data_IF_382585630065
#
_entry.id   IF_382585630065
#
_cell.length_a   1.000
_cell.length_b   1.000
_cell.length_c   1.000
_cell.angle_alpha   90.00
_cell.angle_beta   90.00
_cell.angle_gamma   90.00
#
_symmetry.space_group_name_H-M   'P 1'
#
loop_
_entity.id
_entity.type
_entity.pdbx_description
1 polymer ?
#
# COMPACT_ATOMS: atom_id res chain seq x y z
N UNK A 1 -9.11 -26.98 -17.35
CA UNK A 1 -9.62 -25.99 -17.76
C UNK A 1 -8.44 -25.03 -17.98
N UNK A 2 -7.95 -24.84 -19.22
CA UNK A 2 -7.77 -24.09 -20.09
C UNK A 2 -7.27 -22.45 -20.06
N UNK A 3 -7.11 -22.30 -18.69
CA UNK A 3 -7.20 -20.89 -18.20
C UNK A 3 -5.71 -20.43 -18.33
N UNK A 4 -5.15 -19.69 -19.47
CA UNK A 4 -3.49 -18.91 -19.16
C UNK A 4 -3.38 -17.84 -18.46
N UNK A 5 -4.81 -16.80 -18.41
CA UNK A 5 -4.28 -16.06 -17.32
C UNK A 5 -5.56 -15.73 -16.41
N UNK A 6 -5.33 -15.30 -14.87
CA UNK A 6 -5.80 -14.39 -14.22
C UNK A 6 -5.02 -13.78 -13.61
N UNK A 7 -5.96 -12.55 -13.70
CA UNK A 7 -5.82 -10.87 -13.46
C UNK A 7 -6.24 -10.39 -12.44
N UNK A 8 -6.09 -9.97 -11.11
CA UNK A 8 -6.71 -9.42 -10.21
C UNK A 8 -6.38 -8.23 -10.48
N UNK A 9 -7.82 -7.02 -10.94
CA UNK A 9 -7.50 -5.81 -11.13
C UNK A 9 -7.57 -4.89 -9.18
N UNK A 10 -8.21 -5.49 -8.64
CA UNK A 10 -7.74 -5.23 -7.66
C UNK A 10 -6.88 -6.02 -6.09
N UNK A 11 -6.75 -6.11 -4.92
CA UNK A 11 -6.14 -6.99 -4.04
C UNK A 11 -7.28 -7.47 -3.63
N UNK A 12 -7.43 -8.91 -3.44
CA UNK A 12 -8.01 -9.52 -2.46
C UNK A 12 -7.65 -9.23 -1.21
N UNK A 13 -8.84 -9.51 -0.28
CA UNK A 13 -9.08 -9.16 1.07
C UNK A 13 -7.56 -10.74 2.45
N UNK A 14 -7.57 -11.57 1.24
CA UNK A 14 -6.55 -12.41 2.27
C UNK A 14 -5.93 -13.01 0.92
N UNK A 15 -5.16 -13.91 1.49
CA UNK A 15 -3.99 -14.50 0.82
C UNK A 15 -4.83 -15.82 0.55
N UNK A 16 -5.21 -16.49 0.83
CA UNK A 16 -6.36 -17.68 0.67
C UNK A 16 -7.44 -17.37 -0.54
N UNK A 17 -8.24 -16.33 -0.83
CA UNK A 17 -8.97 -15.50 -1.89
C UNK A 17 -7.92 -15.72 -3.02
N UNK A 18 -6.96 -14.81 -2.82
CA UNK A 18 -5.76 -14.85 -3.94
C UNK A 18 -5.73 -16.36 -4.45
N UNK A 19 -5.07 -17.19 -3.82
CA UNK A 19 -4.76 -18.26 -4.55
C UNK A 19 -5.90 -19.32 -4.21
N UNK A 20 -6.63 -19.35 -4.58
CA UNK A 20 -8.04 -19.79 -4.86
C UNK A 20 -8.42 -19.47 -6.36
N UNK A 21 -8.31 -18.05 -6.54
CA UNK A 21 -8.37 -17.46 -7.45
C UNK A 21 -7.16 -17.50 -8.50
N UNK A 22 -6.36 -17.68 -7.97
CA UNK A 22 -4.84 -17.41 -8.86
C UNK A 22 -4.81 -18.89 -9.53
N UNK A 23 -5.25 -20.04 -8.49
CA UNK A 23 -5.12 -21.79 -8.92
C UNK A 23 -5.86 -21.89 -10.08
N UNK A 24 -6.78 -21.02 -10.38
CA UNK A 24 -7.86 -21.37 -11.28
C UNK A 24 -7.21 -21.25 -12.55
N UNK A 25 -5.95 -20.99 -12.84
CA UNK A 25 -4.97 -21.12 -14.21
C UNK A 25 -4.15 -22.17 -14.27
N UNK A 26 -3.63 -22.72 -15.33
CA UNK A 26 -2.68 -23.56 -15.35
C UNK A 26 -2.95 -25.11 -14.86
N UNK A 27 -4.43 -25.11 -14.68
CA UNK A 27 -4.52 -26.69 -14.34
C UNK A 27 -4.39 -27.90 -14.87
N UNK A 28 -3.96 -27.75 -16.45
CA UNK A 28 -3.92 -28.87 -16.90
C UNK A 28 -2.17 -28.84 -17.25
N UNK A 29 -1.38 -28.27 -16.49
CA UNK A 29 0.10 -28.40 -16.40
C UNK A 29 0.39 -27.43 -17.09
N UNK A 30 0.09 -26.56 -17.88
CA UNK A 30 0.35 -25.94 -18.95
C UNK A 30 0.69 -24.55 -18.69
N UNK A 31 1.89 -23.58 -18.75
CA UNK A 31 2.22 -22.32 -18.37
C UNK A 31 1.60 -21.68 -18.36
N UNK A 32 0.71 -20.79 -17.21
CA UNK A 32 0.43 -19.70 -16.78
C UNK A 32 0.55 -18.45 -16.08
N UNK A 33 0.12 -17.30 -16.42
CA UNK A 33 0.07 -16.53 -15.56
C UNK A 33 -0.95 -15.93 -14.57
N UNK A 34 -0.60 -15.53 -13.17
CA UNK A 34 -1.19 -14.68 -12.33
C UNK A 34 -1.15 -13.23 -12.17
N UNK A 35 -1.52 -12.53 -12.74
CA UNK A 35 -0.84 -10.89 -12.85
C UNK A 35 -2.14 -10.23 -10.91
N UNK A 36 -1.41 -9.64 -10.33
CA UNK A 36 -2.15 -8.85 -9.37
C UNK A 36 -1.43 -7.70 -9.25
N UNK A 37 -2.32 -6.58 -9.60
CA UNK A 37 -2.22 -5.15 -9.58
C UNK A 37 -2.34 -4.94 -7.82
N UNK A 38 -2.02 -3.92 -7.76
CA UNK A 38 -1.93 -3.45 -6.12
C UNK A 38 -1.58 -2.05 -6.47
N UNK A 39 -2.42 -1.43 -5.79
CA UNK A 39 -2.64 0.13 -4.75
C UNK A 39 -2.59 0.43 -3.45
N UNK A 40 -2.05 0.99 -2.62
CA UNK A 40 -2.91 1.52 -1.06
C UNK A 40 -4.23 1.70 -0.56
N UNK A 41 -4.90 1.95 -1.93
CA UNK A 41 -6.08 2.11 -1.77
C UNK A 41 -6.87 0.97 -1.78
N UNK A 42 -6.64 0.18 -2.35
CA UNK A 42 -7.19 -1.29 -1.96
C UNK A 42 -7.38 -2.04 -0.64
N UNK A 43 -5.91 -1.81 0.19
CA UNK A 43 -5.96 -2.29 1.85
C UNK A 43 -7.19 -0.58 2.92
N UNK A 44 -7.31 0.12 2.23
CA UNK A 44 -8.54 1.17 2.55
C UNK A 44 -9.85 0.83 2.20
N UNK A 45 -9.96 0.12 1.13
CA UNK A 45 -11.34 -0.47 0.23
C UNK A 45 -11.15 -1.92 1.17
N UNK A 46 -10.65 -2.82 1.89
CA UNK A 46 -10.75 -3.86 2.50
C UNK A 46 -10.95 -3.56 3.66
N UNK A 47 -10.32 -2.88 4.34
CA UNK A 47 -10.80 -2.25 5.71
C UNK A 47 -12.04 -2.12 6.06
N UNK A 48 -12.52 -1.07 5.36
CA UNK A 48 -14.22 -0.49 4.99
C UNK A 48 -14.94 -1.69 4.70
N UNK A 49 -14.26 -2.70 3.73
CA UNK A 49 -15.37 -3.77 4.05
C UNK A 49 -15.41 -4.58 4.87
N UNK A 50 -14.31 -5.19 5.60
CA UNK A 50 -14.19 -5.70 6.65
C UNK A 50 -15.02 -4.89 8.07
N UNK A 51 -15.11 -3.28 7.97
CA UNK A 51 -15.58 -2.72 8.75
C UNK A 51 -17.11 -2.65 9.26
N UNK A 52 -17.42 -2.75 7.45
CA UNK A 52 -18.99 -2.69 7.36
C UNK A 52 -19.32 -4.05 6.90
N UNK A 53 -18.89 -4.93 7.23
CA UNK A 53 -19.34 -6.68 6.82
C UNK A 53 -20.84 -6.39 7.93
N UNK A 54 -21.35 -6.77 7.26
CA UNK A 54 -23.33 -6.60 8.17
C UNK A 54 -22.89 -7.62 9.46
N UNK A 55 -23.96 -7.20 9.94
CA UNK A 55 -23.72 -7.59 11.49
C UNK A 55 -24.72 -9.18 11.08
N UNK A 56 -23.89 -10.12 11.13
CA UNK A 56 -24.89 -11.68 11.64
C UNK A 56 -25.25 -11.58 12.94
N UNK A 57 -26.59 -10.93 13.17
CA UNK A 57 -27.28 -11.19 14.56
C UNK A 57 -27.25 -13.04 14.99
N UNK A 58 -26.57 -14.03 14.57
CA UNK A 58 -26.37 -15.02 15.45
C UNK A 58 -24.94 -15.13 16.41
N UNK A 59 -23.90 -13.66 16.04
CA UNK A 59 -22.57 -14.15 16.29
C UNK A 59 -22.89 -12.94 17.47
N UNK A 60 -22.26 -13.56 18.49
CA UNK A 60 -22.06 -12.69 20.06
C UNK A 60 -20.94 -11.40 19.93
N UNK A 61 -21.12 -10.58 20.76
CA UNK A 61 -20.23 -9.45 20.40
C UNK A 61 -18.74 -9.30 20.73
N UNK A 62 -18.21 -10.92 21.26
CA UNK A 62 -16.79 -11.53 21.20
C UNK A 62 -16.49 -12.07 19.98
N UNK A 63 -17.60 -12.89 19.59
CA UNK A 63 -17.01 -13.67 18.48
C UNK A 63 -17.02 -12.74 17.25
N UNK A 64 -18.10 -11.69 17.24
CA UNK A 64 -17.35 -10.46 16.31
C UNK A 64 -16.41 -9.92 16.18
N UNK A 65 -15.72 -9.71 17.10
CA UNK A 65 -14.27 -8.85 17.33
C UNK A 65 -13.65 -10.01 16.88
N UNK A 66 -14.15 -11.50 17.20
CA UNK A 66 -12.40 -12.48 17.00
C UNK A 66 -12.71 -12.54 15.59
N UNK A 67 -13.45 -12.68 14.63
CA UNK A 67 -13.81 -12.46 13.19
C UNK A 67 -13.31 -11.08 12.67
N UNK A 68 -13.34 -9.99 13.11
CA UNK A 68 -13.01 -8.73 12.72
C UNK A 68 -11.50 -8.67 12.81
N UNK A 69 -11.06 -9.11 13.85
CA UNK A 69 -9.73 -9.40 14.06
C UNK A 69 -8.49 -10.40 13.37
N UNK A 70 -9.58 -11.09 13.57
CA UNK A 70 -9.15 -12.19 12.21
C UNK A 70 -8.82 -11.32 10.60
N UNK A 71 -10.01 -11.20 10.40
CA UNK A 71 -10.02 -10.61 9.11
C UNK A 71 -8.67 -9.32 8.91
N UNK A 72 -8.52 -8.60 9.07
CA UNK A 72 -7.71 -7.56 9.85
C UNK A 72 -6.32 -8.42 9.61
N UNK A 73 -6.17 -9.24 10.44
CA UNK A 73 -5.12 -10.08 10.05
C UNK A 73 -4.47 -10.69 8.75
N UNK A 74 -5.66 -11.02 8.43
CA UNK A 74 -5.51 -11.47 7.35
C UNK A 74 -5.02 -10.94 5.72
N UNK A 75 -5.83 -9.45 6.42
CA UNK A 75 -5.89 -8.47 5.59
C UNK A 75 -4.48 -7.92 5.29
N UNK A 76 -3.59 -7.70 6.62
CA UNK A 76 -2.21 -7.32 6.90
C UNK A 76 -1.58 -8.67 5.96
N UNK A 77 -1.41 -9.46 6.38
CA UNK A 77 -0.65 -10.43 5.80
C UNK A 77 -0.56 -10.42 3.64
N UNK A 78 -1.73 -10.48 3.60
CA UNK A 78 -2.44 -10.31 2.12
C UNK A 78 -1.26 -8.64 1.24
N UNK A 79 -1.66 -7.74 2.30
CA UNK A 79 -1.15 -6.34 2.19
C UNK A 79 0.58 -6.48 1.76
N UNK A 80 1.06 -7.23 2.76
CA UNK A 80 2.63 -7.97 3.27
C UNK A 80 2.67 -8.49 1.82
N UNK A 81 1.90 -9.29 1.39
CA UNK A 81 2.57 -10.41 0.36
C UNK A 81 2.68 -9.17 -1.11
N UNK A 82 2.16 -8.48 -1.32
CA UNK A 82 1.95 -7.70 -2.38
C UNK A 82 2.79 -6.51 -2.41
N UNK A 83 3.20 -6.15 -1.33
CA UNK A 83 4.04 -5.27 -0.95
C UNK A 83 6.05 -5.43 -0.91
N UNK A 84 6.08 -7.12 -0.54
CA UNK A 84 7.29 -7.64 -0.64
C UNK A 84 8.30 -8.00 -1.46
N UNK A 85 9.35 -7.73 -0.98
CA UNK A 85 10.74 -8.04 -2.20
C UNK A 85 11.00 -9.69 -1.86
N UNK A 86 10.68 -10.09 -1.03
CA UNK A 86 10.65 -12.08 -1.20
C UNK A 86 10.47 -12.38 -1.84
N UNK A 87 10.54 -13.81 -2.34
CA UNK A 87 10.39 -14.16 -3.30
C UNK A 87 8.57 -14.87 -2.94
N UNK A 88 7.77 -14.18 -4.09
CA UNK A 88 6.32 -14.73 -3.90
C UNK A 88 5.85 -15.83 -3.50
N UNK A 89 6.55 -16.67 -4.36
CA UNK A 89 5.96 -18.33 -4.22
C UNK A 89 6.29 -18.98 -3.02
N UNK A 90 7.64 -18.48 -2.48
CA UNK A 90 7.96 -19.06 -0.85
C UNK A 90 7.28 -18.39 0.07
N UNK A 91 6.72 -17.14 0.23
CA UNK A 91 6.02 -16.52 0.64
C UNK A 91 4.49 -17.30 0.82
N UNK A 92 3.90 -17.41 -0.32
CA UNK A 92 2.82 -18.22 -0.17
C UNK A 92 2.96 -19.53 0.13
N UNK A 93 3.78 -20.21 -0.19
CA UNK A 93 4.01 -21.70 0.27
C UNK A 93 4.41 -21.70 1.97
N UNK A 94 5.05 -21.05 2.73
CA UNK A 94 5.38 -20.51 4.14
C UNK A 94 3.74 -20.16 4.33
N UNK A 95 3.04 -19.40 4.34
CA UNK A 95 1.64 -19.17 4.64
C UNK A 95 1.01 -20.56 5.04
N UNK A 96 0.66 -21.14 3.91
CA UNK A 96 0.25 -22.57 3.87
C UNK A 96 1.27 -23.82 4.58
N UNK A 97 2.05 -22.93 5.65
CA UNK A 97 2.95 -24.27 6.25
C UNK A 97 3.79 -24.91 5.24
N UNK A 98 4.00 -24.87 4.23
CA UNK A 98 5.10 -25.76 3.40
C UNK A 98 5.95 -25.13 3.17
N UNK A 99 7.51 -25.85 3.66
CA UNK A 99 8.81 -24.69 3.48
C UNK A 99 9.28 -25.77 2.64
N UNK A 100 9.81 -25.08 1.22
CA UNK A 100 11.14 -25.68 0.23
C UNK A 100 12.19 -24.99 0.86
N UNK A 101 12.73 -24.59 1.74
CA UNK A 101 14.22 -24.00 2.04
C UNK A 101 14.50 -23.21 1.05
N UNK A 102 14.03 -23.03 -0.16
CA UNK A 102 14.92 -22.03 -1.09
C UNK A 102 14.53 -20.80 -0.91
N UNK A 103 15.36 -19.26 -0.88
CA UNK A 103 15.28 -17.96 -0.93
C UNK A 103 14.47 -17.46 -2.30
N UNK A 104 14.51 -18.57 -3.22
CA UNK A 104 14.43 -18.08 -4.62
C UNK A 104 13.57 -18.99 -5.24
N UNK A 105 12.35 -19.07 -6.19
CA UNK A 105 12.02 -19.53 -7.48
C UNK A 105 12.27 -19.65 -8.73
N UNK A 106 12.78 -18.52 -8.68
CA UNK A 106 13.28 -18.40 -10.41
C UNK A 106 12.13 -18.07 -10.97
N UNK A 107 10.92 -17.68 -10.57
CA UNK A 107 9.81 -17.40 -11.66
C UNK A 107 8.79 -16.31 -11.67
N UNK A 108 9.18 -15.82 -10.13
CA UNK A 108 8.11 -14.89 -9.59
C UNK A 108 8.60 -13.70 -10.39
N UNK A 109 7.65 -12.42 -10.25
CA UNK A 109 8.17 -11.33 -10.37
C UNK A 109 9.31 -10.46 -9.53
N UNK A 110 9.40 -10.84 -8.41
CA UNK A 110 10.50 -10.35 -7.43
C UNK A 110 12.01 -11.08 -7.75
N UNK A 111 11.75 -12.40 -7.66
CA UNK A 111 13.13 -13.37 -8.27
C UNK A 111 13.53 -13.26 -9.55
N UNK A 112 12.51 -12.36 -10.31
CA UNK A 112 13.20 -11.85 -11.87
C UNK A 112 13.50 -10.52 -12.38
N UNK A 113 12.98 -9.80 -10.64
CA UNK A 113 13.48 -8.39 -10.67
C UNK A 113 14.36 -7.94 -10.19
N UNK A 114 15.28 -6.75 -11.32
CA UNK A 114 16.77 -6.32 -10.24
C UNK A 114 15.78 -5.25 -9.41
N UNK A 115 16.16 -4.85 -8.12
CA UNK A 115 15.78 -4.03 -6.98
C UNK A 115 17.01 -3.01 -7.20
N UNK A 116 16.34 -2.07 -7.22
CA UNK A 116 17.58 -1.07 -7.29
C UNK A 116 16.90 -0.03 -5.84
N UNK A 117 18.26 -0.07 -4.79
CA UNK A 117 17.44 1.19 -3.46
C UNK A 117 17.78 2.59 -3.79
N UNK A 118 16.93 3.25 -3.47
CA UNK A 118 17.10 4.87 -3.58
C UNK A 118 16.95 5.20 -2.09
N UNK A 119 17.29 6.14 -1.32
CA UNK A 119 17.17 6.15 -0.69
C UNK A 119 15.89 7.66 -0.67
N UNK A 120 15.19 7.88 -0.05
CA UNK A 120 13.79 8.42 -0.08
C UNK A 120 13.52 9.92 0.89
N UNK A 121 14.39 9.14 2.19
CA UNK A 121 14.53 10.15 3.05
C UNK A 121 14.57 11.40 3.00
N UNK A 122 15.06 12.51 2.40
CA UNK A 122 15.39 13.62 2.01
C UNK A 122 14.01 14.20 1.56
N UNK A 123 13.48 12.88 0.85
CA UNK A 123 11.76 13.47 0.48
C UNK A 123 10.61 13.10 1.36
N UNK A 124 10.70 12.02 1.82
CA UNK A 124 9.86 11.77 3.20
C UNK A 124 10.11 12.59 3.79
N UNK A 125 10.92 13.61 4.76
CA UNK A 125 11.47 14.28 5.28
C UNK A 125 10.23 15.84 4.87
N UNK A 126 10.08 16.47 4.07
CA UNK A 126 9.93 17.11 2.93
C UNK A 126 8.27 16.94 3.13
N UNK A 127 7.80 15.83 2.92
CA UNK A 127 6.38 15.43 2.52
C UNK A 127 5.85 15.68 3.87
N UNK A 128 6.50 15.09 4.79
CA UNK A 128 5.84 15.51 7.03
C UNK A 128 6.12 16.61 7.11
N UNK A 129 7.18 17.23 6.69
CA UNK A 129 7.55 18.96 6.97
C UNK A 129 6.18 19.76 6.28
N UNK A 130 5.58 19.12 4.83
CA UNK A 130 4.68 20.12 3.86
C UNK A 130 3.12 19.59 4.76
N UNK A 131 2.86 18.27 5.23
CA UNK A 131 1.74 18.06 6.02
C UNK A 131 1.34 18.62 7.34
N UNK A 132 2.93 19.29 8.35
CA UNK A 132 2.57 19.53 9.28
C UNK A 132 2.42 21.04 8.92
N UNK A 133 2.90 21.97 8.24
CA UNK A 133 2.93 22.76 7.77
C UNK A 133 1.18 23.68 7.39
N UNK A 134 0.58 22.25 6.37
CA UNK A 134 -0.86 22.28 6.09
C UNK A 134 -1.73 22.26 7.07
N UNK A 135 -1.19 21.79 8.31
CA UNK A 135 -2.04 21.56 9.43
C UNK A 135 -2.84 20.01 9.23
N UNK A 136 -2.46 18.78 7.97
CA UNK A 136 -3.20 17.39 7.80
C UNK A 136 -4.53 18.25 7.29
N UNK A 137 -4.54 18.77 6.29
CA UNK A 137 -5.76 19.67 5.86
C UNK A 137 -5.87 18.86 4.27
N UNK A 138 -4.72 18.37 3.64
CA UNK A 138 -4.74 18.00 2.16
C UNK A 138 -4.05 16.81 1.95
N UNK A 139 -4.73 16.09 0.59
CA UNK A 139 -4.79 14.67 0.11
C UNK A 139 -3.11 14.45 -0.79
N UNK A 140 -2.93 13.63 -1.25
CA UNK A 140 -1.57 13.33 -1.98
C UNK A 140 -1.41 14.76 -3.21
N UNK A 141 -2.04 14.53 -3.65
CA UNK A 141 -2.43 15.30 -5.46
C UNK A 141 -1.37 17.63 -4.61
N UNK A 142 -2.54 17.86 -3.50
CA UNK A 142 -2.18 18.70 -3.28
C UNK A 142 -0.88 18.94 -2.11
N UNK A 143 -0.11 17.52 -1.68
CA UNK A 143 1.07 17.97 -1.12
C UNK A 143 2.11 17.99 -2.38
N UNK A 144 1.78 16.89 -2.99
CA UNK A 144 3.24 16.76 -4.30
C UNK A 144 2.84 17.70 -5.02
N UNK A 145 1.71 18.48 -5.21
CA UNK A 145 1.77 19.71 -6.30
C UNK A 145 2.77 20.90 -5.50
N UNK A 146 2.30 20.67 -4.27
CA UNK A 146 3.18 22.02 -2.86
C UNK A 146 4.67 21.77 -3.10
N UNK A 147 5.12 20.26 -3.52
CA UNK A 147 6.66 20.36 -2.80
C UNK A 147 7.43 20.92 -4.19
N UNK A 148 6.82 20.03 -5.28
CA UNK A 148 6.80 20.64 -6.69
C UNK A 148 7.16 22.12 -7.39
N UNK A 149 6.32 22.83 -6.08
CA UNK A 149 5.91 24.10 -6.74
C UNK A 149 5.30 24.07 -7.62
N UNK A 150 4.28 23.25 -8.12
CA UNK A 150 3.33 23.71 -9.16
C UNK A 150 2.80 25.07 -9.10
N UNK A 151 2.60 25.93 -10.20
CA UNK A 151 1.56 26.87 -10.56
C UNK A 151 0.08 27.27 -10.94
N UNK A 152 -0.33 26.26 -10.10
CA UNK A 152 -2.02 26.10 -10.68
C UNK A 152 -2.52 26.72 -9.91
N UNK A 153 -3.75 27.18 -10.47
CA UNK A 153 -4.86 28.09 -10.00
C UNK A 153 -5.17 27.59 -8.52
N UNK A 154 -5.90 26.29 -8.23
CA UNK A 154 -6.06 25.88 -7.29
C UNK A 154 -5.25 25.59 -5.86
N UNK A 155 -3.96 25.37 -6.34
CA UNK A 155 -2.66 25.63 -5.56
C UNK A 155 -2.37 26.75 -4.70
N UNK A 156 -2.73 27.71 -4.94
CA UNK A 156 -2.47 29.27 -4.78
C UNK A 156 -3.64 29.85 -4.19
N UNK A 157 -4.70 29.23 -4.34
CA UNK A 157 -6.04 29.57 -3.44
C UNK A 157 -5.91 29.15 -2.47
N UNK A 158 -5.20 28.05 -2.32
CA UNK A 158 -4.59 27.37 -0.77
C UNK A 158 -3.79 28.06 -0.29
N UNK A 159 -3.03 29.17 -0.74
CA UNK A 159 -2.00 29.56 0.06
C UNK A 159 -0.44 28.96 -0.06
N UNK A 160 -0.78 27.38 -0.56
CA UNK A 160 0.04 26.92 -0.31
C UNK A 160 1.88 27.13 -1.03
N UNK A 161 1.91 28.55 -1.75
CA UNK A 161 3.17 28.83 -2.33
C UNK A 161 3.70 29.50 -0.94
N UNK A 162 2.98 29.51 -0.41
CA UNK A 162 4.02 30.48 1.04
C UNK A 162 4.71 29.18 2.22
N UNK A 163 4.43 28.58 2.28
CA UNK A 163 5.50 27.05 2.80
C UNK A 163 6.42 27.45 2.43
N UNK A 164 7.12 26.81 3.28
CA UNK A 164 8.93 26.76 3.37
C UNK A 164 9.32 25.55 2.37
N UNK A 165 8.17 24.56 2.39
CA UNK A 165 8.48 23.54 1.40
C UNK A 165 8.25 23.60 0.26
N UNK A 166 7.22 24.53 -0.59
CA UNK A 166 7.29 24.96 -1.65
C UNK A 166 8.06 24.51 -2.51
N UNK A 167 8.07 24.36 -3.44
CA UNK A 167 8.80 23.40 -4.63
C UNK A 167 10.05 23.28 -4.17
N UNK A 168 10.43 22.27 -3.06
CA UNK A 168 11.49 22.01 -3.15
C UNK A 168 12.25 20.48 -3.38
N UNK A 169 10.86 19.62 -4.25
CA UNK A 169 10.88 18.70 -5.16
C UNK A 169 10.84 19.17 -6.47
N UNK A 170 11.34 20.08 -6.82
CA UNK A 170 10.66 20.66 -8.46
C UNK A 170 11.55 19.95 -9.21
N UNK A 171 12.68 19.43 -9.13
CA UNK A 171 13.26 18.69 -9.91
C UNK A 171 12.47 16.76 -10.11
N UNK A 172 11.96 16.17 -9.07
CA UNK A 172 11.13 15.27 -9.12
C UNK A 172 10.07 15.03 -9.42
N UNK A 173 9.83 13.79 -10.52
CA UNK A 173 8.57 13.42 -10.91
C UNK A 173 7.36 13.40 -10.35
N UNK A 174 6.08 13.46 -10.72
CA UNK A 174 4.93 13.43 -9.98
C UNK A 174 4.69 12.16 -9.49
N UNK A 175 5.01 11.18 -10.54
CA UNK A 175 5.00 9.73 -9.99
C UNK A 175 6.11 8.72 -9.10
N UNK A 176 7.12 9.51 -8.93
CA UNK A 176 8.11 9.36 -8.08
C UNK A 176 7.75 9.49 -6.82
N UNK A 177 7.52 11.19 -6.39
CA UNK A 177 6.70 11.53 -5.46
C UNK A 177 5.80 10.83 -4.59
N UNK A 178 4.55 10.42 -5.50
CA UNK A 178 3.64 9.90 -5.46
C UNK A 178 4.14 8.24 -4.76
N UNK A 179 4.98 7.47 -5.24
CA UNK A 179 5.67 6.31 -4.94
C UNK A 179 5.84 6.16 -3.66
N UNK A 180 6.58 7.59 -2.96
CA UNK A 180 6.98 7.40 -1.80
C UNK A 180 5.96 7.65 -0.85
N UNK A 181 4.71 8.64 -1.37
CA UNK A 181 4.26 8.88 -0.49
C UNK A 181 3.15 7.50 0.07
N UNK A 182 2.76 6.70 -1.16
CA UNK A 182 2.47 5.26 -0.93
C UNK A 182 3.38 4.09 -0.43
N UNK A 183 4.56 4.44 -0.31
CA UNK A 183 5.59 3.61 0.51
C UNK A 183 5.07 4.18 1.79
N UNK A 184 5.22 5.51 2.00
CA UNK A 184 5.13 6.11 3.86
C UNK A 184 3.64 5.73 3.62
N UNK A 185 2.67 5.57 3.35
CA UNK A 185 1.13 4.77 3.82
C UNK A 185 1.30 3.24 4.20
N UNK A 186 1.67 2.71 3.08
CA UNK A 186 2.43 1.07 3.32
C UNK A 186 3.12 0.86 4.73
N UNK A 187 3.88 1.61 4.96
CA UNK A 187 5.32 1.38 6.03
C UNK A 187 4.39 1.89 7.45
N UNK A 188 3.44 2.83 7.39
CA UNK A 188 2.66 3.32 8.28
C UNK A 188 2.87 4.82 8.67
N UNK A 189 4.36 5.21 8.06
CA UNK A 189 4.32 6.36 8.52
C UNK A 189 3.65 7.97 8.24
N UNK A 190 2.41 7.43 7.52
CA UNK A 190 1.16 8.11 7.10
C UNK A 190 0.21 7.22 7.02
N UNK A 191 -1.35 8.02 7.17
CA UNK A 191 -2.57 7.30 7.35
C UNK A 191 -3.46 8.48 5.97
N UNK A 192 -4.38 7.94 5.56
CA UNK A 192 -5.29 8.66 4.88
C UNK A 192 -6.57 9.02 5.54
N UNK A 193 -7.06 9.66 5.36
CA UNK A 193 -8.61 9.68 6.35
C UNK A 193 -9.51 9.20 4.95
N UNK A 194 -10.68 8.42 5.89
CA UNK A 194 -12.08 7.26 4.85
C UNK A 194 -13.23 8.20 4.19
N UNK A 195 -12.45 9.64 4.12
CA UNK A 195 -13.37 10.37 3.47
C UNK A 195 -13.53 10.46 1.92
N UNK A 196 -13.86 11.31 0.95
CA UNK A 196 -13.84 11.38 -0.25
C UNK A 196 -12.61 12.41 -0.41
N UNK A 197 -12.19 12.74 0.04
CA UNK A 197 -11.07 13.97 0.60
C UNK A 197 -9.72 13.08 0.52
N UNK A 198 -9.61 11.83 0.95
CA UNK A 198 -8.73 11.12 1.42
C UNK A 198 -7.36 12.12 1.53
N UNK A 199 -7.65 12.59 3.00
CA UNK A 199 -6.35 14.00 3.71
C UNK A 199 -5.36 12.75 4.57
N UNK A 200 -4.18 13.37 3.90
CA UNK A 200 -2.88 12.42 4.57
C UNK A 200 -2.73 12.80 5.54
N UNK A 201 -2.68 12.72 6.82
CA UNK A 201 -2.18 12.39 8.42
C UNK A 201 -1.44 12.26 8.37
N UNK A 202 -0.57 12.17 9.59
CA UNK A 202 0.66 11.91 10.31
C UNK A 202 0.04 10.74 10.97
N UNK A 203 1.39 9.64 11.84
CA UNK A 203 1.17 8.56 12.50
C UNK A 203 2.05 9.10 13.59
N UNK A 204 2.32 8.16 14.89
CA UNK A 204 3.48 8.48 15.80
C UNK A 204 4.79 8.42 15.04
N UNK A 205 4.68 7.55 14.01
CA UNK A 205 6.40 6.96 13.60
C UNK A 205 6.79 7.73 12.58
N UNK A 206 5.65 9.30 12.33
CA UNK A 206 6.37 9.79 11.55
C UNK A 206 7.47 11.17 12.13
N UNK A 207 7.30 11.06 13.16
CA UNK A 207 8.73 11.61 14.10
C UNK A 207 10.09 11.19 14.06
N UNK A 208 9.91 9.53 14.17
CA UNK A 208 10.69 8.98 14.03
C UNK A 208 11.95 8.95 12.77
N UNK A 209 11.12 9.08 11.53
CA UNK A 209 11.96 8.96 10.38
C UNK A 209 12.49 10.39 10.32
N UNK A 210 11.88 11.68 10.93
CA UNK A 210 12.57 13.03 10.60
C UNK A 210 13.70 13.18 11.47
N UNK A 211 13.46 12.61 12.58
CA UNK A 211 14.63 12.47 14.23
C UNK A 211 16.15 11.84 13.95
N UNK A 212 15.96 10.40 12.73
CA UNK A 212 16.80 9.44 12.42
C UNK A 212 17.05 8.30 13.66
N UNK A 213 16.04 8.30 14.61
CA UNK A 213 16.12 7.20 15.35
C UNK A 213 15.02 6.22 14.92
N UNK A 214 16.14 5.13 14.32
CA UNK A 214 15.84 3.86 14.15
C UNK A 214 15.40 3.08 15.83
#
# INVERSE_FOLDING_TARGET
>A
SNVRYVLHYNMPQCIENYYQEAGRAGRDGEPAECILLFSPQDVIINEFLIENKGENNEFTEEERKAVHDNDIRRLKKMRYYCSTKECLREYMLNYFGEYSGKDDCGNCSNCSAVFEEKDVTNTASVIIKTIKECHERFGTSVITGTIRGENKAKLRSYGVDRYSTFGMCRQMSESFIKGVIDKMLLDGYLRETDDMYRILKLTETSDMLISGEE
#
